data_IF_821210340378
#
_entry.id   IF_821210340378
#
_cell.length_a   1.000
_cell.length_b   1.000
_cell.length_c   1.000
_cell.angle_alpha   90.00
_cell.angle_beta   90.00
_cell.angle_gamma   90.00
#
_symmetry.space_group_name_H-M   'P 1'
#
loop_
_entity.id
_entity.type
_entity.pdbx_description
1 polymer ?
#
# COMPACT_ATOMS: atom_id res chain seq x y z
N UNK A 1 -18.31 1.50 2.06
CA UNK A 1 -16.92 1.19 2.67
C UNK A 1 -16.19 -0.25 2.54
N UNK A 2 -15.00 0.15 1.13
CA UNK A 2 -14.22 -0.90 0.79
C UNK A 2 -13.13 -1.31 0.79
N UNK A 3 -13.14 -2.41 1.72
CA UNK A 3 -12.00 -3.07 1.80
C UNK A 3 -10.86 -4.10 1.10
N UNK A 4 -9.56 -3.78 0.95
CA UNK A 4 -8.66 -4.12 -0.19
C UNK A 4 -7.75 -4.98 1.35
N UNK A 5 -7.14 -6.47 0.03
CA UNK A 5 -6.89 -7.40 0.20
C UNK A 5 -5.36 -7.58 -0.31
N UNK A 6 -3.74 -7.10 0.71
CA UNK A 6 -3.09 -7.21 -0.08
C UNK A 6 -1.83 -8.59 0.86
N UNK A 7 -1.28 -9.30 0.09
CA UNK A 7 -0.13 -10.80 0.62
C UNK A 7 0.31 -9.80 1.17
N UNK A 8 0.53 -9.81 2.90
CA UNK A 8 1.42 -9.57 4.10
C UNK A 8 2.86 -9.77 3.70
N UNK A 9 3.21 -11.17 2.92
CA UNK A 9 4.30 -11.51 2.63
C UNK A 9 4.72 -10.67 1.15
N UNK A 10 4.40 -10.35 0.33
CA UNK A 10 4.80 -9.10 -0.86
C UNK A 10 4.61 -7.61 0.02
N UNK A 11 3.99 -7.45 0.54
CA UNK A 11 3.54 -6.17 1.19
C UNK A 11 4.71 -5.86 1.74
N UNK A 12 5.08 -6.83 3.13
CA UNK A 12 6.27 -6.75 3.54
C UNK A 12 7.69 -6.34 2.78
N UNK A 13 7.87 -6.98 1.80
CA UNK A 13 9.35 -6.76 0.52
C UNK A 13 8.80 -4.87 0.27
N UNK A 14 7.66 -4.37 -0.05
CA UNK A 14 7.91 -3.20 -0.50
C UNK A 14 8.00 -2.45 0.96
N UNK A 15 7.69 -2.87 1.85
CA UNK A 15 8.15 -1.89 3.34
C UNK A 15 9.41 -2.23 3.74
N UNK A 16 9.97 -3.02 3.57
CA UNK A 16 11.33 -3.26 4.34
C UNK A 16 11.97 -2.20 2.95
N UNK A 17 12.40 -2.79 2.05
CA UNK A 17 12.60 -1.82 0.80
C UNK A 17 12.84 -0.43 1.15
N UNK A 18 11.36 0.00 1.34
CA UNK A 18 10.92 1.70 1.29
C UNK A 18 11.98 1.98 2.59
N UNK A 19 11.85 1.22 3.96
CA UNK A 19 12.78 1.52 5.34
C UNK A 19 14.13 1.53 4.66
N UNK A 20 14.94 0.65 4.15
CA UNK A 20 16.32 0.72 3.46
C UNK A 20 16.85 1.76 2.71
N UNK A 21 15.60 2.14 1.88
CA UNK A 21 16.16 3.48 0.84
C UNK A 21 16.63 4.82 1.51
N UNK A 22 17.64 5.16 1.04
CA UNK A 22 18.18 6.95 1.08
C UNK A 22 17.07 7.69 0.69
N UNK A 23 16.38 7.34 -0.02
CA UNK A 23 15.22 8.54 -0.51
C UNK A 23 13.90 7.86 -0.82
N UNK A 24 13.09 8.57 -1.28
CA UNK A 24 11.84 8.36 -0.89
C UNK A 24 11.27 10.05 -1.71
N UNK A 25 10.15 8.78 -2.59
CA UNK A 25 9.08 9.61 -3.50
C UNK A 25 8.30 10.84 -2.16
N UNK A 26 8.51 11.88 -2.53
CA UNK A 26 7.98 12.82 -1.34
C UNK A 26 5.79 13.35 -1.89
N UNK A 27 4.88 12.63 -1.11
CA UNK A 27 4.45 12.98 -1.18
C UNK A 27 3.98 14.63 -1.43
N UNK A 28 2.32 14.96 -1.84
CA UNK A 28 1.95 15.78 -1.58
C UNK A 28 1.76 17.01 -0.16
N UNK A 29 1.12 16.31 0.77
CA UNK A 29 1.00 16.46 1.96
C UNK A 29 2.17 17.31 2.66
N UNK A 30 3.09 16.24 2.31
CA UNK A 30 4.37 16.50 3.07
C UNK A 30 5.34 17.79 2.28
N UNK A 31 5.13 18.13 0.67
CA UNK A 31 5.31 18.89 0.00
C UNK A 31 4.74 20.01 0.50
N UNK A 32 3.57 20.31 0.50
CA UNK A 32 2.71 21.23 1.08
C UNK A 32 3.15 21.64 2.54
N UNK A 33 3.55 21.07 3.35
CA UNK A 33 3.90 21.23 4.75
C UNK A 33 5.14 21.47 4.89
N UNK A 34 6.17 21.73 3.49
CA UNK A 34 7.31 21.69 3.99
C UNK A 34 8.46 20.64 4.67
N UNK A 35 8.08 19.37 4.76
CA UNK A 35 8.06 18.32 5.30
C UNK A 35 9.43 17.38 4.38
N UNK A 36 10.24 16.86 4.70
CA UNK A 36 11.44 15.99 3.78
C UNK A 36 9.77 14.50 3.41
N UNK A 37 10.52 14.13 2.48
CA UNK A 37 9.97 12.41 2.41
C UNK A 37 10.40 11.50 3.56
N UNK A 38 9.58 10.37 3.51
CA UNK A 38 9.61 9.08 4.81
C UNK A 38 9.59 8.33 3.77
N UNK A 39 9.84 6.92 4.35
CA UNK A 39 9.41 5.55 4.01
C UNK A 39 8.20 5.32 4.01
N UNK A 40 7.46 4.87 3.27
CA UNK A 40 5.49 4.74 2.73
C UNK A 40 5.40 3.68 2.13
N UNK A 41 4.13 3.04 2.08
CA UNK A 41 3.82 2.66 0.64
C UNK A 41 3.25 3.37 -0.09
N UNK A 42 3.39 3.27 -1.35
CA UNK A 42 2.46 3.75 -1.86
C UNK A 42 1.23 3.94 -2.64
N UNK A 43 0.45 3.60 -1.88
CA UNK A 43 -1.42 3.13 -2.68
C UNK A 43 -2.02 3.74 -3.60
N UNK A 44 -1.53 3.01 -4.98
CA UNK A 44 -1.86 3.44 -6.24
C UNK A 44 -3.65 2.79 -6.56
N UNK A 45 -3.94 3.54 -7.77
CA UNK A 45 -4.82 3.29 -8.40
C UNK A 45 -4.90 4.08 -9.62
N UNK A 46 -4.65 2.41 -10.99
CA UNK A 46 -4.80 3.03 -12.15
C UNK A 46 -5.30 1.78 -12.92
N UNK A 47 -5.10 1.08 -14.03
CA UNK A 47 -5.85 -0.20 -14.47
C UNK A 47 -6.11 -1.11 -13.19
N UNK A 48 -5.71 -1.17 -11.99
CA UNK A 48 -6.08 -2.02 -11.19
C UNK A 48 -5.70 -1.22 -9.57
N UNK A 49 -5.87 -1.64 -8.16
CA UNK A 49 -5.05 -0.95 -7.35
C UNK A 49 -3.68 -1.85 -6.54
N UNK A 50 -2.80 -1.00 -6.31
CA UNK A 50 -1.58 -2.26 -5.89
C UNK A 50 -1.00 -0.79 -4.94
N UNK A 51 -0.41 -1.68 -4.03
CA UNK A 51 1.08 -0.78 -3.62
C UNK A 51 2.39 -1.32 -4.28
N UNK A 52 3.26 0.44 -3.88
CA UNK A 52 4.38 0.37 -4.17
C UNK A 52 5.80 0.55 -3.03
N UNK A 53 6.93 0.32 -3.14
CA UNK A 53 7.57 1.06 -2.26
C UNK A 53 7.65 2.64 -2.82
N UNK A 54 7.92 3.41 -1.61
CA UNK A 54 8.37 4.77 -1.88
C UNK A 54 9.61 5.20 -2.23
N UNK A 55 10.48 4.09 -1.98
CA UNK A 55 12.24 4.13 -1.73
C UNK A 55 12.40 4.36 -3.42
N UNK A 56 13.90 4.78 -3.03
CA UNK A 56 14.74 5.36 -4.40
C UNK A 56 15.84 4.55 -4.38
N UNK A 57 16.25 4.31 -5.36
CA UNK A 57 15.72 3.77 -6.78
C UNK A 57 14.89 3.01 -6.32
N UNK A 58 13.17 3.27 -7.64
CA UNK A 58 12.19 1.56 -7.25
C UNK A 58 12.58 0.69 -6.93
N UNK A 59 12.01 -0.11 -6.47
CA UNK A 59 11.91 -1.57 -6.04
C UNK A 59 11.89 -1.95 -7.30
N UNK A 60 12.93 -2.63 -8.52
CA UNK A 60 12.38 -3.81 -9.23
C UNK A 60 11.66 -4.68 -9.54
N UNK A 61 10.52 -4.69 -10.88
CA UNK A 61 9.73 -5.68 -10.55
C UNK A 61 11.23 -7.16 -10.96
N UNK A 62 12.12 -7.18 -11.59
CA UNK A 62 12.78 -8.41 -11.91
C UNK A 62 14.30 -7.72 -11.34
N UNK A 63 15.25 -8.01 -10.46
CA UNK A 63 16.27 -7.77 -9.90
C UNK A 63 17.21 -7.81 -11.30
N UNK A 64 17.12 -8.88 -12.48
CA UNK A 64 17.85 -9.10 -13.82
C UNK A 64 17.19 -8.05 -14.93
N UNK A 65 16.87 -7.49 -14.56
CA UNK A 65 15.84 -6.18 -15.34
C UNK A 65 15.42 -5.59 -14.84
N UNK A 66 16.62 -3.99 -13.88
CA UNK A 66 15.63 -3.53 -13.40
C UNK A 66 15.40 -2.35 -14.17
N UNK A 67 14.95 -1.82 -15.15
CA UNK A 67 14.10 -0.74 -16.09
C UNK A 67 12.94 -1.11 -16.94
N UNK A 68 12.82 -3.02 -16.23
CA UNK A 68 11.11 -3.06 -17.05
C UNK A 68 10.33 -2.97 -15.80
N UNK A 69 10.00 -1.74 -14.76
CA UNK A 69 9.31 -1.30 -14.48
C UNK A 69 9.22 -1.46 -13.14
N UNK A 70 8.60 -1.20 -11.89
CA UNK A 70 8.85 -1.36 -10.25
C UNK A 70 7.95 -2.68 -10.40
N UNK A 71 8.66 -3.18 -8.49
CA UNK A 71 7.36 -4.42 -7.93
C UNK A 71 6.48 -3.52 -7.43
N UNK A 72 4.91 -4.10 -8.17
CA UNK A 72 3.68 -3.86 -7.54
C UNK A 72 3.08 -4.76 -6.50
N UNK A 73 2.33 -4.98 -5.77
CA UNK A 73 1.58 -5.92 -5.47
C UNK A 73 -0.15 -5.12 -5.09
N UNK A 74 -0.86 -5.78 -6.41
CA UNK A 74 -1.79 -5.91 -6.36
C UNK A 74 -2.68 -6.22 -5.33
N UNK A 75 -3.97 -5.30 -5.03
CA UNK A 75 -4.64 -6.26 -4.37
C UNK A 75 -5.89 -7.43 -4.60
N UNK A 76 -5.92 -8.27 -4.03
CA UNK A 76 -6.59 -9.77 -3.88
C UNK A 76 -8.11 -9.50 -5.05
N UNK A 77 -8.27 -9.30 -6.12
CA UNK A 77 -9.36 -9.42 -7.10
C UNK A 77 -9.27 -8.00 -8.32
N UNK A 78 -8.40 -6.91 -7.65
CA UNK A 78 -7.80 -5.58 -8.35
C UNK A 78 -7.12 -5.65 -8.84
N UNK A 79 -6.52 -6.92 -9.73
CA UNK A 79 -5.34 -6.83 -10.78
C UNK A 79 -5.89 -5.37 -12.19
N UNK A 80 -4.74 -5.74 -13.24
CA UNK A 80 -4.99 -4.99 -14.41
C UNK A 80 -6.09 -5.30 -14.55
N UNK A 81 -6.68 -4.72 -15.55
CA UNK A 81 -8.11 -4.76 -16.19
C UNK A 81 -9.19 -4.31 -15.12
N UNK A 82 -9.03 -4.17 -14.19
CA UNK A 82 -10.37 -3.65 -13.05
C UNK A 82 -10.81 -2.20 -12.90
N UNK A 83 -10.16 -1.47 -13.47
CA UNK A 83 -10.04 -0.38 -13.79
C UNK A 83 -11.47 0.73 -13.37
N UNK A 84 -12.44 -0.05 -13.64
CA UNK A 84 -13.93 0.54 -13.99
C UNK A 84 -14.91 0.28 -12.73
N UNK A 85 -14.58 -1.53 -12.38
CA UNK A 85 -15.39 -1.63 -11.33
C UNK A 85 -15.06 -0.80 -10.44
N UNK A 86 -12.95 -0.31 -10.08
CA UNK A 86 -12.87 0.27 -8.94
C UNK A 86 -13.66 1.55 -8.49
N UNK A 87 -14.33 2.23 -9.74
CA UNK A 87 -14.81 3.22 -10.30
C UNK A 87 -16.24 3.66 -9.66
N UNK A 88 -16.60 1.76 -9.02
CA UNK A 88 -18.09 1.65 -8.16
C UNK A 88 -17.74 2.11 -6.81
N UNK A 89 -16.33 2.34 -6.16
CA UNK A 89 -15.48 1.74 -4.84
C UNK A 89 -15.80 3.18 -4.23
N UNK A 90 -15.41 3.35 -2.80
CA UNK A 90 -15.03 4.22 -1.98
C UNK A 90 -13.60 5.01 -2.39
N UNK A 91 -12.70 3.83 -3.26
CA UNK A 91 -11.38 4.57 -3.65
C UNK A 91 -10.93 5.44 -4.43
N UNK A 92 -10.40 6.23 -4.29
CA UNK A 92 -10.19 7.99 -4.73
C UNK A 92 -10.33 7.82 -6.16
N UNK A 93 -10.16 9.25 -6.76
CA UNK A 93 -10.48 9.40 -8.31
C UNK A 93 -9.43 8.76 -8.91
N UNK A 94 -9.30 9.38 -10.38
CA UNK A 94 -8.39 8.97 -11.72
C UNK A 94 -7.06 9.19 -11.05
N UNK A 95 -6.00 8.74 -11.32
CA UNK A 95 -4.78 9.06 -10.87
C UNK A 95 -4.43 8.87 -9.04
N UNK A 96 -5.42 8.29 -8.71
CA UNK A 96 -5.31 8.46 -7.30
C UNK A 96 -3.68 7.68 -6.45
N UNK A 97 -3.13 8.27 -5.86
CA UNK A 97 -2.13 7.62 -4.98
C UNK A 97 -1.64 8.24 -3.48
N UNK A 98 -2.12 7.52 -2.92
CA UNK A 98 -1.80 7.56 -1.16
C UNK A 98 -0.39 7.72 -0.90
N UNK A 99 -0.04 8.14 0.18
CA UNK A 99 1.25 8.01 1.06
C UNK A 99 0.97 7.26 2.29
N UNK A 100 0.83 5.87 2.44
CA UNK A 100 0.82 5.23 3.81
C UNK A 100 2.17 5.05 4.02
N UNK A 101 2.10 6.23 4.84
CA UNK A 101 3.82 6.10 6.11
C UNK A 101 3.73 5.28 7.01
N UNK A 102 5.23 4.83 6.75
CA UNK A 102 5.82 3.80 7.57
C UNK A 102 5.96 4.14 8.70
N UNK A 103 6.54 5.34 9.31
CA UNK A 103 7.18 5.77 10.25
C UNK A 103 6.41 6.82 11.44
N UNK A 104 4.98 7.28 10.64
CA UNK A 104 4.25 7.75 11.25
C UNK A 104 3.32 7.12 12.67
N UNK A 105 3.36 7.87 14.11
CA UNK A 105 2.27 6.93 14.78
C UNK A 105 1.45 6.75 14.54
N UNK A 106 0.54 5.83 14.65
CA UNK A 106 -0.96 5.60 14.74
C UNK A 106 -1.55 6.28 15.99
N UNK A 107 -2.41 6.89 16.34
CA UNK A 107 -3.50 6.92 17.26
C UNK A 107 -3.35 5.83 18.70
N UNK A 108 -2.90 4.52 17.95
CA UNK A 108 -2.57 3.62 19.11
C UNK A 108 -1.12 3.51 19.33
N UNK A 109 -0.39 4.23 18.74
CA UNK A 109 0.94 4.58 19.91
C UNK A 109 1.81 3.85 19.10
N UNK A 110 1.26 3.05 18.01
CA UNK A 110 2.32 2.10 17.14
C UNK A 110 2.67 2.65 15.46
N UNK A 111 3.53 2.27 14.97
CA UNK A 111 3.89 2.51 14.04
C UNK A 111 3.42 1.94 12.57
N UNK A 112 3.16 1.94 11.54
CA UNK A 112 2.84 0.82 10.18
C UNK A 112 3.80 -0.20 10.11
N UNK A 113 5.16 0.57 9.88
CA UNK A 113 5.93 -0.85 10.18
C UNK A 113 6.12 -1.82 10.98
N UNK A 114 5.55 -1.47 12.42
CA UNK A 114 5.57 -2.13 13.52
C UNK A 114 4.70 -3.28 13.30
N UNK A 115 3.36 -2.88 13.08
CA UNK A 115 2.38 -3.76 13.03
C UNK A 115 2.26 -4.30 11.24
N UNK A 116 3.57 -3.78 10.58
CA UNK A 116 3.11 -5.12 9.63
C UNK A 116 4.48 -6.02 9.91
N UNK A 117 5.42 -6.32 10.63
CA UNK A 117 6.05 -6.72 11.44
C UNK A 117 5.50 -7.64 12.13
N UNK A 118 4.57 -7.27 13.16
CA UNK A 118 4.18 -7.96 13.86
C UNK A 118 3.23 -9.18 13.89
N UNK A 119 2.66 -8.72 12.42
CA UNK A 119 1.24 -9.78 11.87
C UNK A 119 2.24 -10.48 10.92
N UNK A 120 3.26 -9.93 10.13
CA UNK A 120 4.60 -10.94 9.65
C UNK A 120 4.93 -12.33 10.38
N UNK A 121 5.17 -11.92 11.77
CA UNK A 121 6.15 -12.67 12.67
C UNK A 121 4.60 -13.69 13.57
N UNK A 122 3.26 -13.12 13.05
CA UNK A 122 2.03 -13.88 13.91
C UNK A 122 1.23 -14.66 12.46
N UNK A 123 2.41 -15.03 11.01
CA UNK A 123 2.12 -15.56 10.50
C UNK A 123 0.69 -14.96 9.78
N UNK A 124 0.36 -14.05 9.62
CA UNK A 124 -0.66 -13.05 8.96
C UNK A 124 -0.81 -13.82 7.62
N UNK A 125 -1.25 -13.97 6.92
CA UNK A 125 -1.58 -14.16 5.13
C UNK A 125 -1.38 -12.37 4.42
N UNK A 126 -2.36 -11.75 5.22
CA UNK A 126 -2.75 -10.75 4.35
C UNK A 126 -2.71 -9.53 5.67
N UNK A 127 -2.45 -8.36 4.42
CA UNK A 127 -2.38 -6.92 5.36
C UNK A 127 -4.06 -6.51 4.44
N UNK A 128 -4.88 -5.55 4.87
CA UNK A 128 -6.21 -5.54 4.65
C UNK A 128 -5.88 -3.48 5.17
N UNK A 129 -6.64 -2.98 3.81
CA UNK A 129 -6.97 -1.37 4.14
C UNK A 129 -8.65 -1.53 3.84
N UNK A 130 -8.85 -0.82 5.21
CA UNK A 130 -10.60 -0.15 5.33
C UNK A 130 -10.82 1.02 4.85
N UNK A 131 -11.38 1.27 3.43
CA UNK A 131 -11.24 2.11 2.82
C UNK A 131 -12.90 3.01 2.82
N UNK A 132 -12.87 3.97 2.88
CA UNK A 132 -14.46 5.11 3.18
C UNK A 132 -13.53 6.43 2.66
N UNK A 133 -14.44 7.07 2.11
CA UNK A 133 -14.61 8.75 1.93
C UNK A 133 -13.41 9.57 2.91
N UNK A 134 -14.08 9.35 4.06
CA UNK A 134 -12.73 10.03 4.91
C UNK A 134 -12.41 9.31 6.02
N UNK A 135 -11.35 7.96 5.66
CA UNK A 135 -11.03 6.95 6.57
C UNK A 135 -10.45 6.24 5.94
N UNK A 136 -9.06 5.83 6.19
CA UNK A 136 -8.14 4.74 6.23
C UNK A 136 -7.98 3.91 7.73
N UNK A 137 -8.34 2.57 7.22
CA UNK A 137 -8.10 1.95 8.67
C UNK A 137 -6.79 0.76 8.31
N UNK A 138 -6.30 0.06 9.01
CA UNK A 138 -5.53 -0.86 8.57
C UNK A 138 -5.86 -1.94 9.10
N UNK A 139 -6.33 -3.63 9.13
CA UNK A 139 -6.68 -4.77 9.41
C UNK A 139 -5.08 -5.92 8.93
N UNK A 140 -5.26 -6.92 10.04
CA UNK A 140 -4.84 -8.14 9.50
C UNK A 140 -5.50 -9.39 9.55
N UNK A 141 -6.38 -9.84 8.71
CA UNK A 141 -7.11 -10.95 8.61
C UNK A 141 -6.71 -12.38 8.15
N UNK A 142 -6.85 -13.50 8.66
CA UNK A 142 -6.70 -14.48 8.33
C UNK A 142 -7.26 -15.27 7.31
N UNK A 143 -8.02 -14.76 6.47
CA UNK A 143 -8.70 -15.04 5.43
C UNK A 143 -9.81 -13.83 4.55
N UNK A 144 -9.74 -14.00 3.47
CA UNK A 144 -10.83 -12.98 2.63
C UNK A 144 -11.68 -13.46 2.84
N UNK A 145 -12.54 -12.62 3.56
CA UNK A 145 -13.91 -13.14 3.92
C UNK A 145 -14.61 -12.37 2.15
N UNK A 146 -15.15 -12.90 1.45
CA UNK A 146 -15.86 -12.72 0.37
C UNK A 146 -17.17 -12.53 0.53
N UNK A 147 -17.13 -11.59 1.49
CA UNK A 147 -18.75 -10.63 1.41
C UNK A 147 -19.36 -9.85 0.53
N UNK A 148 -19.91 -10.64 -0.82
CA UNK A 148 -20.73 -9.94 -1.92
C UNK A 148 -20.42 -8.70 -2.48
N UNK A 149 -19.65 -8.62 -3.42
CA UNK A 149 -19.74 -7.57 -4.44
C UNK A 149 -21.08 -7.45 -4.97
N UNK A 150 -21.94 -6.34 -5.19
CA UNK A 150 -23.11 -6.07 -5.54
C UNK A 150 -23.62 -7.02 -6.58
#
# INVERSE_FOLDING_TARGET
MTRLYFSLAQTMVLAEHAMRATDHHLSLTRRDAGLPAVPALLWGKDDGTFLLSSGIPGLPRNAARPDHGQRAVYAEGWGPGTRQELSHTDIGGDDFTEHLELTEPLAIGATLIQYLRAAARRNRPWFALDVSADHIGYAWPTAITTGGQP
#
